data_IF_329219548544
#
_entry.id   IF_329219548544
#
_cell.length_a   1.000
_cell.length_b   1.000
_cell.length_c   1.000
_cell.angle_alpha   90.00
_cell.angle_beta   90.00
_cell.angle_gamma   90.00
#
_symmetry.space_group_name_H-M   'P 1'
#
loop_
_entity.id
_entity.type
_entity.pdbx_description
1 polymer ?
#
# COMPACT_ATOMS: atom_id res chain seq x y z
N UNK A 1 4.59 21.98 -18.56
CA UNK A 1 4.47 20.72 -18.99
C UNK A 1 3.20 20.59 -19.63
N UNK A 2 3.74 19.95 -21.02
CA UNK A 2 2.55 20.07 -21.84
C UNK A 2 2.79 19.31 -22.79
N UNK A 3 2.41 17.59 -22.50
CA UNK A 3 2.73 16.59 -23.47
C UNK A 3 2.66 15.30 -22.69
N UNK A 4 1.37 14.48 -23.44
CA UNK A 4 1.01 13.14 -22.62
C UNK A 4 0.31 12.86 -22.30
N UNK A 5 -0.73 13.43 -21.58
CA UNK A 5 -1.89 13.51 -20.26
C UNK A 5 -2.55 12.32 -20.85
N UNK A 6 -3.24 11.63 -21.94
CA UNK A 6 -4.08 11.15 -22.63
C UNK A 6 -3.12 9.77 -22.22
N UNK A 7 -1.88 9.67 -22.63
CA UNK A 7 -1.03 8.71 -22.70
C UNK A 7 -0.28 8.11 -21.59
N UNK A 8 -1.02 8.55 -20.50
CA UNK A 8 -0.19 8.28 -18.69
C UNK A 8 -1.08 7.30 -18.38
N UNK A 9 -2.60 6.96 -18.07
CA UNK A 9 -3.26 6.12 -17.74
C UNK A 9 -2.57 5.33 -17.79
N UNK A 10 -3.00 4.74 -16.14
CA UNK A 10 -1.99 3.21 -16.03
C UNK A 10 -2.55 2.48 -14.75
N UNK A 11 -2.78 1.44 -14.65
CA UNK A 11 -4.20 0.76 -14.09
C UNK A 11 -3.05 0.11 -12.54
N UNK A 12 -1.93 0.61 -12.55
CA UNK A 12 -1.37 0.24 -11.17
C UNK A 12 0.15 1.42 -11.34
N UNK A 13 0.12 1.97 -10.05
CA UNK A 13 1.22 3.20 -10.01
C UNK A 13 1.70 2.48 -8.83
N UNK A 14 3.42 2.59 -8.73
CA UNK A 14 4.33 2.50 -7.73
C UNK A 14 4.06 3.93 -7.23
N UNK A 15 3.49 4.17 -5.88
CA UNK A 15 3.87 5.61 -5.59
C UNK A 15 5.35 6.35 -5.23
N UNK A 16 5.39 7.35 -6.13
CA UNK A 16 6.37 8.08 -6.13
C UNK A 16 6.94 8.23 -4.54
N UNK A 17 8.64 7.79 -4.76
CA UNK A 17 9.04 8.24 -2.92
C UNK A 17 8.68 7.79 -2.12
N UNK A 18 7.64 6.34 -1.85
CA UNK A 18 7.36 5.93 -1.09
C UNK A 18 5.70 6.26 -0.41
N UNK A 19 5.40 7.51 -1.32
CA UNK A 19 4.21 8.25 -1.20
C UNK A 19 4.51 9.53 -0.11
N UNK A 20 5.40 10.22 -0.38
CA UNK A 20 5.92 11.56 0.38
C UNK A 20 5.41 12.81 0.16
N UNK A 21 4.90 13.77 0.76
CA UNK A 21 3.69 14.53 0.96
C UNK A 21 4.44 15.65 -0.49
N UNK A 22 5.56 15.66 -1.33
CA UNK A 22 5.98 16.49 -1.83
C UNK A 22 5.99 15.60 -3.52
N UNK A 23 5.67 14.05 -3.46
CA UNK A 23 5.85 13.46 -4.69
C UNK A 23 4.75 13.22 -5.36
N UNK A 24 4.03 13.56 -5.22
CA UNK A 24 2.80 12.97 -5.89
C UNK A 24 1.70 14.06 -5.67
N UNK A 25 1.87 15.09 -6.93
CA UNK A 25 0.68 16.02 -7.49
C UNK A 25 -0.59 15.61 -7.59
N UNK A 26 -1.37 16.72 -7.48
CA UNK A 26 -3.24 16.34 -7.70
C UNK A 26 -3.08 16.27 -9.32
N UNK A 27 -2.58 16.78 -10.50
CA UNK A 27 -2.24 16.63 -11.49
C UNK A 27 -1.89 15.28 -11.96
N UNK A 28 -0.93 15.17 -11.79
CA UNK A 28 -0.28 13.32 -12.01
C UNK A 28 -1.10 12.46 -11.55
N UNK A 29 -2.08 12.58 -10.42
CA UNK A 29 -2.71 11.46 -9.97
C UNK A 29 -4.19 11.85 -10.67
N UNK A 30 -4.73 12.44 -11.37
CA UNK A 30 -4.95 12.35 -12.36
C UNK A 30 -4.82 11.92 -13.56
N UNK A 31 -3.51 12.44 -13.83
CA UNK A 31 -3.33 11.96 -15.22
C UNK A 31 -3.06 10.19 -15.69
N UNK A 32 -2.72 10.01 -14.34
CA UNK A 32 -2.58 8.33 -14.07
C UNK A 32 -3.67 7.74 -13.92
N UNK A 33 -4.78 8.03 -13.08
CA UNK A 33 -5.90 7.58 -12.98
C UNK A 33 -5.97 5.75 -12.80
N UNK A 34 -5.52 5.54 -11.81
CA UNK A 34 -5.00 4.20 -11.16
C UNK A 34 -6.17 3.48 -10.42
N UNK A 35 -6.73 2.18 -10.84
CA UNK A 35 -7.18 1.59 -9.93
C UNK A 35 -6.08 1.03 -8.48
N UNK A 36 -4.91 0.59 -8.93
CA UNK A 36 -4.45 0.46 -7.65
C UNK A 36 -2.64 1.40 -7.40
N UNK A 37 -2.96 2.00 -6.31
CA UNK A 37 -1.33 2.35 -5.72
C UNK A 37 -0.51 1.75 -4.73
N UNK A 38 0.51 1.78 -4.90
CA UNK A 38 1.64 0.70 -4.01
C UNK A 38 2.19 1.59 -3.50
N UNK A 39 2.30 1.36 -2.19
CA UNK A 39 2.90 2.57 -1.72
C UNK A 39 4.34 1.17 -0.43
N UNK A 40 5.25 1.67 -0.96
CA UNK A 40 6.63 0.41 -0.68
C UNK A 40 7.32 1.17 0.70
N UNK A 41 6.34 1.31 1.97
CA UNK A 41 7.16 1.76 2.95
C UNK A 41 6.95 0.90 4.03
N UNK A 42 7.93 0.85 4.91
CA UNK A 42 7.66 -0.82 6.09
C UNK A 42 7.11 0.18 6.85
N UNK A 43 6.72 -0.86 7.94
CA UNK A 43 5.78 -0.82 9.22
C UNK A 43 6.61 0.17 10.17
N UNK A 44 5.79 0.76 10.55
CA UNK A 44 6.19 1.69 11.31
C UNK A 44 7.49 2.69 11.32
N UNK A 45 7.48 2.97 9.89
CA UNK A 45 9.33 3.87 9.02
C UNK A 45 8.56 5.43 9.88
N UNK A 46 9.79 5.37 10.29
CA UNK A 46 10.44 6.93 11.06
C UNK A 46 10.13 8.42 10.17
N UNK A 47 9.88 7.83 8.76
CA UNK A 47 9.23 9.06 8.49
C UNK A 47 7.80 8.73 7.96
N UNK A 48 7.41 8.44 8.12
CA UNK A 48 5.65 8.26 8.46
C UNK A 48 4.91 8.27 6.97
N UNK A 49 5.78 7.68 6.31
CA UNK A 49 5.30 7.12 4.79
C UNK A 49 4.29 6.00 5.25
N UNK A 50 3.15 6.16 4.03
CA UNK A 50 2.77 7.41 2.94
C UNK A 50 2.17 8.19 3.73
N UNK A 51 2.60 9.94 3.22
CA UNK A 51 2.04 10.75 3.93
C UNK A 51 0.42 10.68 4.12
N UNK A 52 -0.28 11.21 4.91
CA UNK A 52 -1.72 10.73 5.19
C UNK A 52 -2.46 11.62 3.67
N UNK A 53 -1.97 12.57 3.34
CA UNK A 53 -2.91 13.67 2.27
C UNK A 53 -2.58 12.46 1.12
N UNK A 54 -1.35 12.06 0.75
CA UNK A 54 -1.05 11.87 -0.29
C UNK A 54 -1.93 10.49 -0.12
N UNK A 55 -2.15 9.61 0.37
CA UNK A 55 -3.21 8.48 0.70
C UNK A 55 -4.57 8.50 0.59
N UNK A 56 -5.13 10.17 1.22
CA UNK A 56 -6.04 10.77 0.76
C UNK A 56 -6.48 10.96 -0.37
N UNK A 57 -5.63 11.60 -1.32
CA UNK A 57 -5.72 12.26 -2.75
C UNK A 57 -5.53 10.78 -3.91
N UNK A 58 -5.05 9.86 -3.25
CA UNK A 58 -5.16 8.61 -4.19
C UNK A 58 -6.46 8.10 -3.97
N UNK A 59 -6.78 7.65 -2.90
CA UNK A 59 -8.23 7.54 -2.51
C UNK A 59 -9.53 8.63 -3.38
N UNK A 60 -9.19 9.58 -3.23
CA UNK A 60 -10.31 10.60 -3.36
C UNK A 60 -10.43 10.77 -5.07
N UNK A 61 -9.05 10.13 -6.39
CA UNK A 61 -9.13 9.55 -7.29
C UNK A 61 -9.58 8.21 -7.68
N UNK A 62 -9.95 7.53 -6.92
CA UNK A 62 -10.24 6.42 -6.74
C UNK A 62 -9.64 4.97 -6.50
N UNK A 63 -8.37 5.43 -6.91
CA UNK A 63 -7.30 4.80 -6.76
C UNK A 63 -7.45 3.82 -5.20
N UNK A 64 -7.04 2.24 -5.35
CA UNK A 64 -7.05 1.22 -3.97
C UNK A 64 -5.80 1.29 -3.76
N UNK A 65 -5.56 2.22 -2.16
CA UNK A 65 -3.92 1.99 -1.74
C UNK A 65 -3.35 0.52 -1.30
N UNK A 66 -2.43 -0.02 -1.53
CA UNK A 66 -2.12 -1.07 -1.02
C UNK A 66 -0.61 -0.73 -0.20
N UNK A 67 -0.35 -1.21 0.73
CA UNK A 67 0.78 -1.06 1.59
C UNK A 67 1.61 -2.17 1.63
N UNK A 68 3.31 -2.05 1.31
CA UNK A 68 3.67 -3.30 1.26
C UNK A 68 4.18 -3.86 3.05
N UNK A 69 4.04 -2.75 4.10
CA UNK A 69 3.98 -2.83 5.09
C UNK A 69 2.64 -3.65 6.11
N UNK A 70 1.88 -3.73 4.88
CA UNK A 70 0.77 -4.38 5.54
C UNK A 70 0.22 -5.54 4.90
N UNK A 71 0.47 -5.61 3.61
CA UNK A 71 0.52 -7.06 2.48
C UNK A 71 1.83 -7.76 2.50
N UNK A 72 2.76 -7.60 2.72
CA UNK A 72 4.04 -8.33 2.18
C UNK A 72 4.26 -7.91 0.87
N UNK A 73 5.22 -8.71 0.34
CA UNK A 73 5.23 -8.61 -0.89
C UNK A 73 4.03 -8.56 -1.68
N UNK A 74 3.60 -7.79 -2.33
CA UNK A 74 2.03 -7.29 -3.85
C UNK A 74 2.75 -7.80 -4.76
N UNK A 75 1.95 -8.68 -5.55
CA UNK A 75 2.02 -9.13 -6.65
C UNK A 75 0.87 -9.13 -7.48
N UNK A 76 1.00 -8.65 -8.41
CA UNK A 76 0.14 -9.12 -9.78
C UNK A 76 0.60 -9.80 -11.06
N UNK A 77 0.18 -10.38 -11.53
CA UNK A 77 0.03 -11.19 -13.09
C UNK A 77 -0.59 -10.45 -14.03
N UNK A 78 0.45 -9.96 -15.31
CA UNK A 78 -0.03 -9.82 -16.20
C UNK A 78 -0.59 -11.04 -17.61
N UNK A 79 -1.05 -10.86 -18.30
CA UNK A 79 -1.26 -11.67 -19.67
C UNK A 79 -2.38 -11.99 -19.86
N UNK A 80 -2.44 -12.36 -21.22
CA UNK A 80 -3.93 -12.46 -22.26
C UNK A 80 -5.15 -13.60 -20.71
N UNK A 81 -6.22 -12.69 -20.34
CA UNK A 81 -6.99 -13.78 -19.46
C UNK A 81 -6.45 -13.42 -17.77
N UNK A 82 -5.39 -12.43 -17.51
CA UNK A 82 -5.18 -12.82 -16.20
C UNK A 82 -6.06 -11.79 -15.77
N UNK A 83 -6.74 -12.02 -14.77
CA UNK A 83 -7.05 -11.10 -13.50
C UNK A 83 -6.43 -10.04 -13.08
N UNK A 84 -5.98 -8.67 -12.76
CA UNK A 84 -4.93 -8.00 -12.22
C UNK A 84 -4.96 -7.77 -11.38
N UNK A 85 -5.95 -8.69 -10.30
CA UNK A 85 -6.28 -8.88 -9.21
C UNK A 85 -4.94 -9.13 -8.64
N UNK A 86 -4.42 -8.35 -7.12
CA UNK A 86 -3.20 -8.41 -6.10
C UNK A 86 -3.36 -9.36 -5.51
N UNK A 87 -2.14 -10.10 -5.58
CA UNK A 87 -2.02 -11.36 -4.33
C UNK A 87 -1.29 -10.80 -3.32
N UNK A 88 -1.33 -11.15 -2.35
CA UNK A 88 -0.61 -10.57 -1.11
C UNK A 88 -0.08 -12.06 -0.19
N UNK A 89 1.20 -11.85 -0.47
CA UNK A 89 2.51 -12.61 0.56
C UNK A 89 1.49 -13.03 1.83
N UNK A 90 1.54 -11.99 2.79
CA UNK A 90 1.31 -12.06 4.11
C UNK A 90 0.61 -12.19 4.33
N UNK A 91 -1.02 -12.31 3.44
CA UNK A 91 -2.17 -13.35 3.58
C UNK A 91 -2.46 -14.60 3.25
N UNK A 92 -1.44 -14.83 1.97
CA UNK A 92 -1.39 -16.17 1.65
C UNK A 92 -0.75 -17.32 2.82
N UNK A 93 0.70 -16.82 3.09
CA UNK A 93 1.59 -17.56 4.11
C UNK A 93 1.27 -16.85 5.27
N UNK A 94 0.37 -17.50 6.01
CA UNK A 94 -0.23 -17.78 7.55
C UNK A 94 0.72 -18.56 7.72
N UNK A 95 2.17 -17.95 8.76
CA UNK A 95 2.54 -18.54 9.46
C UNK A 95 1.86 -18.53 11.12
N UNK A 96 2.54 -19.46 11.74
CA UNK A 96 1.59 -19.88 12.84
C UNK A 96 2.07 -19.03 14.06
N UNK A 97 3.54 -18.21 13.74
CA UNK A 97 3.84 -16.91 14.46
C UNK A 97 3.42 -15.86 14.10
N UNK A 98 2.87 -15.50 13.01
CA UNK A 98 2.01 -14.71 12.56
C UNK A 98 0.94 -14.68 12.69
N UNK A 99 0.26 -14.03 14.13
CA UNK A 99 -1.10 -14.43 14.53
C UNK A 99 -1.41 -13.12 14.65
N UNK A 100 -2.28 -12.42 13.77
CA UNK A 100 -3.43 -11.54 13.83
C UNK A 100 -3.33 -11.22 15.30
N UNK A 101 -2.60 -10.71 15.97
CA UNK A 101 -2.90 -10.06 17.32
C UNK A 101 -4.22 -9.01 17.15
N UNK A 102 -5.01 -9.31 17.92
CA UNK A 102 -5.99 -8.49 18.11
C UNK A 102 -5.30 -7.85 19.26
N UNK A 103 -5.78 -5.98 19.36
CA UNK A 103 -5.47 -5.33 20.24
C UNK A 103 -5.54 -5.32 21.59
N UNK A 104 -6.05 -6.35 22.25
CA UNK A 104 -5.96 -6.43 23.43
C UNK A 104 -6.12 -8.05 24.29
N UNK A 105 -5.74 -8.64 23.72
CA UNK A 105 -5.25 -10.06 24.80
C UNK A 105 -3.83 -10.18 25.40
N UNK A 106 -3.70 -8.88 25.88
CA UNK A 106 -2.29 -9.06 27.55
C UNK A 106 -3.58 -9.79 28.39
N UNK A 107 -3.42 -10.92 28.53
CA UNK A 107 -3.62 -11.46 29.42
C UNK A 107 -2.38 -11.31 31.02
N UNK A 108 -2.99 -10.96 32.17
CA UNK A 108 -2.21 -10.88 33.44
C UNK A 108 -0.60 -11.66 33.23
N UNK A 109 0.34 -10.58 33.40
CA UNK A 109 1.75 -11.47 33.64
C UNK A 109 1.65 -11.50 34.98
N UNK A 110 1.70 -12.90 35.74
CA UNK A 110 1.74 -13.50 36.64
C UNK A 110 2.93 -13.19 36.78
N UNK A 111 3.84 -12.67 38.12
CA UNK A 111 4.70 -12.14 38.72
C UNK A 111 4.97 -13.53 39.72
N UNK A 112 5.92 -14.63 39.45
CA UNK A 112 6.53 -15.73 40.53
C UNK A 112 8.06 -15.11 40.60
N UNK A 113 7.46 -14.32 41.90
CA UNK A 113 9.26 -14.14 43.12
C UNK A 113 9.55 -15.60 43.41
N UNK A 114 11.00 -16.00 42.80
CA UNK A 114 11.74 -16.24 44.20
C UNK A 114 13.36 -15.54 44.05
#
# INVERSE_FOLDING_TARGET
MKQHRESLKADIVVAPHHGSKTSSTASFIDAVAPDYVLFAAGYRNRYRFPDAAVLRAYRAGGAIPLLSAEEGAIRFRFGPGARHAPEFYRKETKRFWRTDVAPNEVGPTSTTTK
#
